data_IF_966733605568
#
_entry.id   IF_966733605568
#
_cell.length_a   1.000
_cell.length_b   1.000
_cell.length_c   1.000
_cell.angle_alpha   90.00
_cell.angle_beta   90.00
_cell.angle_gamma   90.00
#
_symmetry.space_group_name_H-M   'P 1'
#
loop_
_entity.id
_entity.type
_entity.pdbx_description
1 polymer ?
#
# COMPACT_ATOMS: atom_id res chain seq x y z
N UNK A 1 -2.61 3.49 5.91
CA UNK A 1 -2.70 4.65 6.71
C UNK A 1 -3.50 4.84 7.72
N UNK A 2 -4.74 4.92 6.86
CA UNK A 2 -6.39 5.52 7.62
C UNK A 2 -6.85 4.65 8.92
N UNK A 3 -6.88 3.43 9.01
CA UNK A 3 -7.10 2.81 10.00
C UNK A 3 -6.45 2.47 10.88
N UNK A 4 -4.90 2.24 10.98
CA UNK A 4 -4.18 1.70 11.94
C UNK A 4 -3.33 2.64 12.41
N UNK A 5 -2.90 3.96 11.48
CA UNK A 5 -2.24 5.47 11.69
C UNK A 5 -2.52 5.53 13.51
N UNK A 6 -3.76 6.01 13.57
CA UNK A 6 -4.13 6.65 14.95
C UNK A 6 -4.25 5.59 16.08
N UNK A 7 -4.14 4.60 15.51
CA UNK A 7 -4.16 3.11 17.23
C UNK A 7 -2.50 3.23 17.27
N UNK A 8 -1.81 3.23 16.27
CA UNK A 8 -0.39 3.42 16.34
C UNK A 8 0.31 4.84 17.34
N UNK A 9 -0.41 5.79 17.21
CA UNK A 9 -0.23 6.93 17.61
C UNK A 9 -0.72 7.37 19.36
N UNK A 10 -1.76 6.55 19.69
CA UNK A 10 -2.19 6.34 20.71
C UNK A 10 -2.16 5.30 21.98
N UNK A 11 -1.08 4.71 21.34
CA UNK A 11 -0.51 3.24 22.66
C UNK A 11 0.90 4.05 22.36
N UNK A 12 2.07 4.06 21.09
CA UNK A 12 3.31 4.06 21.10
C UNK A 12 3.27 5.61 21.09
N UNK A 13 2.59 6.85 21.62
CA UNK A 13 2.69 8.13 21.61
C UNK A 13 3.30 8.74 20.52
N UNK A 14 3.16 10.25 20.61
CA UNK A 14 3.65 11.10 19.26
C UNK A 14 5.41 10.58 18.88
N UNK A 15 5.86 10.73 19.70
CA UNK A 15 7.62 10.62 19.81
C UNK A 15 8.39 8.72 19.70
N UNK A 16 7.28 8.06 20.03
CA UNK A 16 7.41 6.66 19.87
C UNK A 16 6.54 6.65 18.01
N UNK A 17 5.48 7.04 17.73
CA UNK A 17 5.13 6.99 16.33
C UNK A 17 6.45 7.19 15.28
N UNK A 18 6.63 8.72 15.81
CA UNK A 18 7.55 9.17 15.07
C UNK A 18 8.92 8.52 14.16
N UNK A 19 9.42 7.74 15.69
CA UNK A 19 10.55 6.81 15.53
C UNK A 19 10.46 5.80 14.47
N UNK A 20 9.14 4.89 14.93
CA UNK A 20 8.81 3.60 14.30
C UNK A 20 8.63 3.65 12.39
N UNK A 21 8.16 5.26 11.88
CA UNK A 21 8.18 5.35 10.87
C UNK A 21 9.62 6.25 10.22
N UNK A 22 10.11 6.59 10.52
CA UNK A 22 11.41 6.99 11.00
C UNK A 22 12.41 5.99 10.12
N UNK A 23 12.51 4.96 11.08
CA UNK A 23 13.53 3.72 11.00
C UNK A 23 12.68 2.69 9.92
N UNK A 24 11.08 2.40 9.95
CA UNK A 24 10.73 1.97 8.25
C UNK A 24 10.83 2.41 7.39
N UNK A 25 11.37 3.67 7.04
CA UNK A 25 11.93 4.52 6.00
C UNK A 25 13.50 4.37 5.79
N UNK A 26 14.16 4.68 6.85
CA UNK A 26 15.45 4.35 6.40
C UNK A 26 15.91 3.04 5.70
N UNK A 27 15.08 1.93 5.99
CA UNK A 27 14.67 0.06 5.55
C UNK A 27 14.68 0.64 4.11
N UNK A 28 13.20 1.63 3.71
CA UNK A 28 12.77 1.39 2.44
C UNK A 28 14.05 2.11 1.55
N UNK A 29 14.09 3.37 1.81
CA UNK A 29 15.63 4.38 1.17
C UNK A 29 16.42 3.39 0.95
N UNK A 30 17.29 2.35 2.24
CA UNK A 30 18.35 1.18 1.89
C UNK A 30 18.36 0.75 0.74
N UNK A 31 17.03 0.02 0.73
CA UNK A 31 16.86 -0.70 -0.46
C UNK A 31 16.50 0.09 -1.74
N UNK A 32 15.93 1.26 -2.11
CA UNK A 32 15.80 1.74 -3.02
C UNK A 32 17.37 2.48 -3.50
N UNK A 33 18.09 3.00 -2.46
CA UNK A 33 19.71 3.37 -2.72
C UNK A 33 20.34 1.93 -3.88
N UNK A 34 19.98 0.70 -2.95
CA UNK A 34 20.48 -0.83 -3.39
C UNK A 34 19.89 -1.06 -5.28
N UNK A 35 18.40 -0.93 -4.82
CA UNK A 35 18.09 -0.58 -5.99
C UNK A 35 18.25 -0.02 -7.29
N UNK A 36 18.59 1.67 -7.08
CA UNK A 36 19.17 2.09 -7.92
C UNK A 36 20.55 2.27 -8.37
N UNK A 37 21.46 2.10 -7.56
CA UNK A 37 22.54 1.20 -7.61
C UNK A 37 22.70 0.40 -8.97
N UNK A 38 21.78 -0.97 -8.26
CA UNK A 38 21.30 -1.72 -9.92
C UNK A 38 21.57 -1.55 -10.75
N UNK A 39 20.13 -0.56 -11.10
CA UNK A 39 19.57 -0.40 -12.04
C UNK A 39 20.80 0.62 -13.07
N UNK A 40 21.25 1.56 -12.57
CA UNK A 40 22.65 2.12 -13.10
C UNK A 40 23.55 1.57 -14.13
N UNK A 41 23.64 0.29 -13.41
CA UNK A 41 24.81 -0.68 -13.93
C UNK A 41 24.32 -1.51 -14.97
N UNK A 42 23.13 -1.54 -15.24
CA UNK A 42 22.24 -2.53 -16.55
C UNK A 42 22.05 -1.73 -17.67
N UNK A 43 22.04 -2.61 -18.90
CA UNK A 43 21.20 -2.13 -20.13
C UNK A 43 19.55 -2.63 -19.72
N UNK A 44 18.79 -1.79 -19.24
CA UNK A 44 16.84 -2.09 -18.53
C UNK A 44 16.78 -2.56 -20.44
N UNK A 45 16.08 -3.79 -19.91
CA UNK A 45 15.18 -4.31 -21.17
C UNK A 45 14.10 -4.00 -20.77
N UNK A 46 12.51 -5.18 -21.58
CA UNK A 46 11.41 -5.16 -21.41
C UNK A 46 10.87 -5.84 -20.51
N UNK A 47 11.72 -5.50 -19.04
CA UNK A 47 11.41 -6.84 -18.04
C UNK A 47 11.26 -5.86 -17.06
N UNK A 48 9.86 -6.29 -16.02
CA UNK A 48 9.68 -5.83 -14.76
C UNK A 48 11.01 -5.95 -13.59
N UNK A 49 10.66 -5.72 -12.56
CA UNK A 49 11.69 -5.20 -11.53
C UNK A 49 12.10 -6.73 -11.08
N UNK A 50 11.83 -8.23 -11.16
CA UNK A 50 12.51 -9.39 -11.27
C UNK A 50 13.79 -9.50 -12.18
N UNK A 51 13.52 -9.21 -13.45
CA UNK A 51 14.15 -9.54 -14.65
C UNK A 51 16.00 -8.35 -14.76
N UNK A 52 15.36 -7.11 -13.72
CA UNK A 52 16.31 -6.04 -13.29
C UNK A 52 17.21 -6.96 -12.49
N UNK A 53 16.79 -7.88 -11.23
CA UNK A 53 17.37 -8.19 -10.32
C UNK A 53 18.09 -9.54 -11.22
N UNK A 54 17.20 -10.57 -11.62
CA UNK A 54 17.98 -11.87 -11.72
C UNK A 54 19.49 -11.20 -13.20
N UNK A 55 19.20 -9.89 -13.86
CA UNK A 55 20.24 -9.65 -15.08
C UNK A 55 21.32 -9.64 -14.05
N UNK A 56 21.64 -9.00 -13.27
CA UNK A 56 22.05 -7.77 -12.52
C UNK A 56 23.17 -9.04 -11.45
N UNK A 57 22.05 -9.79 -10.58
CA UNK A 57 23.16 -10.60 -9.46
C UNK A 57 23.14 -12.05 -10.06
N UNK A 58 22.41 -12.43 -11.23
CA UNK A 58 22.32 -14.02 -11.38
C UNK A 58 21.01 -14.54 -11.25
N UNK A 59 20.72 -15.43 -11.40
CA UNK A 59 19.14 -16.51 -11.11
C UNK A 59 19.23 -16.85 -9.92
N UNK A 60 20.36 -17.11 -8.88
CA UNK A 60 20.41 -17.50 -8.30
C UNK A 60 20.20 -16.40 -6.77
N UNK A 61 20.70 -15.68 -6.88
CA UNK A 61 20.01 -14.41 -6.32
C UNK A 61 18.92 -13.77 -6.13
N UNK A 62 18.39 -13.99 -8.01
CA UNK A 62 17.13 -13.66 -8.01
C UNK A 62 15.66 -13.78 -7.65
N UNK A 63 16.24 -15.35 -8.00
CA UNK A 63 15.41 -16.51 -7.02
C UNK A 63 15.51 -16.63 -5.34
N UNK A 64 16.13 -16.54 -4.89
CA UNK A 64 16.35 -15.79 -3.21
C UNK A 64 15.55 -14.66 -2.62
N UNK A 65 15.43 -13.58 -3.44
CA UNK A 65 14.82 -12.62 -3.30
C UNK A 65 13.16 -12.40 -3.93
N UNK A 66 13.31 -13.25 -5.16
CA UNK A 66 12.23 -13.22 -5.69
C UNK A 66 11.29 -13.96 -5.49
N UNK A 67 11.06 -15.55 -4.68
CA UNK A 67 10.33 -16.51 -3.98
C UNK A 67 9.78 -15.55 -3.31
N UNK A 68 10.21 -15.02 -1.82
CA UNK A 68 10.03 -14.11 -0.69
C UNK A 68 8.74 -13.30 -1.11
N UNK A 69 9.37 -12.35 -1.94
CA UNK A 69 9.16 -11.24 -2.52
C UNK A 69 7.39 -11.49 -3.16
N UNK A 70 7.62 -12.53 -3.88
CA UNK A 70 6.35 -13.00 -4.31
C UNK A 70 4.81 -13.34 -3.55
N UNK A 71 5.74 -13.88 -2.26
CA UNK A 71 4.61 -14.81 -1.57
C UNK A 71 4.07 -12.97 -0.26
N UNK A 72 5.22 -12.45 -0.26
CA UNK A 72 4.53 -11.47 0.75
C UNK A 72 3.46 -10.30 0.10
N UNK A 73 3.76 -10.18 -1.27
CA UNK A 73 3.07 -9.57 -2.25
C UNK A 73 1.61 -10.06 -1.92
N UNK A 74 1.53 -11.75 -2.08
CA UNK A 74 0.43 -12.20 -1.77
C UNK A 74 -0.46 -12.19 -0.76
N UNK A 75 0.04 -12.16 0.11
CA UNK A 75 -0.26 -11.77 1.65
C UNK A 75 -0.61 -9.89 1.99
N UNK A 76 0.15 -9.27 1.35
CA UNK A 76 -0.24 -7.94 1.27
C UNK A 76 -1.61 -7.71 0.10
N UNK A 77 -2.07 -8.17 -0.33
CA UNK A 77 -3.26 -8.29 -1.09
C UNK A 77 -4.31 -8.94 -0.22
N UNK A 78 -3.73 -9.58 0.17
CA UNK A 78 -5.29 -10.44 1.39
C UNK A 78 -5.49 -9.18 2.59
N UNK A 79 -4.57 -8.61 3.03
CA UNK A 79 -4.08 -7.11 3.90
C UNK A 79 -4.80 -6.25 3.73
N UNK A 80 -4.76 -5.55 2.31
CA UNK A 80 -5.81 -4.95 2.10
C UNK A 80 -7.26 -5.12 1.93
N UNK A 81 -7.74 -6.60 1.17
CA UNK A 81 -9.50 -6.76 0.71
C UNK A 81 -9.58 -6.65 2.80
N UNK A 82 -8.66 -7.49 3.52
CA UNK A 82 -9.51 -7.60 5.25
C UNK A 82 -9.60 -5.93 5.58
N UNK A 83 -8.94 -5.00 5.29
CA UNK A 83 -8.44 -3.46 5.79
C UNK A 83 -10.30 -3.07 4.69
N UNK A 84 -10.08 -3.37 3.71
CA UNK A 84 -11.04 -2.58 2.85
C UNK A 84 -12.62 -3.72 3.69
N UNK A 85 -12.63 -4.55 3.99
CA UNK A 85 -13.98 -5.05 4.65
C UNK A 85 -13.93 -4.21 5.69
N UNK A 86 -12.87 -4.57 6.89
CA UNK A 86 -12.99 -3.72 8.14
C UNK A 86 -13.64 -2.13 7.59
N UNK A 87 -13.10 -1.30 6.55
CA UNK A 87 -13.21 -0.43 6.71
C UNK A 87 -14.57 -0.04 6.12
N UNK A 88 -15.68 -1.08 5.02
CA UNK A 88 -17.15 -1.12 4.73
C UNK A 88 -17.65 -1.52 5.68
N UNK A 89 -17.59 -2.04 6.62
CA UNK A 89 -18.36 -2.33 7.75
C UNK A 89 -18.94 -1.24 9.06
N UNK A 90 -17.60 -0.09 8.83
CA UNK A 90 -17.79 0.99 9.54
C UNK A 90 -18.95 1.93 8.93
N UNK A 91 -18.40 1.79 7.65
CA UNK A 91 -19.82 2.38 6.97
C UNK A 91 -21.24 1.86 7.05
N UNK A 92 -21.58 0.75 6.58
CA UNK A 92 -22.75 -0.22 6.65
C UNK A 92 -22.62 -0.79 7.44
N UNK A 93 -23.07 -1.13 8.77
CA UNK A 93 -23.01 -1.64 9.67
C UNK A 93 -24.36 -3.06 9.69
N UNK A 94 -24.59 -2.67 9.04
CA UNK A 94 -26.21 -3.81 8.25
C UNK A 94 -25.10 -5.23 7.79
N UNK A 95 -24.23 -4.78 7.44
CA UNK A 95 -23.61 -6.75 6.97
C UNK A 95 -22.39 -6.67 7.20
N UNK A 96 -22.66 -6.69 9.07
CA UNK A 96 -21.59 -7.17 10.21
C UNK A 96 -21.85 -9.01 10.12
N UNK A 97 -23.12 -9.52 9.70
CA UNK A 97 -23.00 -11.11 9.73
C UNK A 97 -22.45 -11.40 8.75
N UNK A 98 -22.31 -11.28 7.62
CA UNK A 98 -21.89 -11.68 6.23
C UNK A 98 -20.62 -10.83 5.83
N UNK A 99 -19.22 -10.58 6.82
CA UNK A 99 -18.16 -10.13 6.70
C UNK A 99 -17.64 -10.80 5.82
N UNK A 100 -17.56 -12.20 6.02
CA UNK A 100 -16.96 -13.53 4.66
C UNK A 100 -17.56 -13.38 3.56
N UNK A 101 -18.47 -12.60 3.43
CA UNK A 101 -19.31 -12.83 1.91
C UNK A 101 -18.90 -11.42 1.59
N UNK A 102 -19.03 -10.30 2.30
CA UNK A 102 -17.99 -9.30 1.42
C UNK A 102 -16.69 -9.41 1.44
N UNK A 103 -15.76 -9.68 2.24
CA UNK A 103 -14.44 -10.46 1.18
C UNK A 103 -14.32 -11.08 0.45
N UNK A 104 -14.96 -11.80 0.00
CA UNK A 104 -15.12 -13.59 -0.83
C UNK A 104 -15.30 -12.45 -2.28
N UNK A 105 -16.91 -11.40 -2.05
CA UNK A 105 -17.20 -10.73 -3.46
C UNK A 105 -15.95 -9.96 -3.89
N UNK A 106 -15.16 -9.27 -2.65
CA UNK A 106 -14.23 -8.54 -3.40
C UNK A 106 -12.95 -8.72 -3.84
N UNK A 107 -12.42 -10.21 -2.94
CA UNK A 107 -11.65 -10.90 -3.54
C UNK A 107 -11.30 -11.22 -5.22
N UNK A 108 -13.08 -11.75 -5.30
CA UNK A 108 -13.26 -12.48 -6.78
C UNK A 108 -13.27 -11.29 -7.69
N UNK A 109 -13.63 -9.88 -6.98
CA UNK A 109 -13.91 -8.73 -8.24
C UNK A 109 -12.66 -8.16 -8.45
N UNK A 110 -11.84 -8.11 -7.14
CA UNK A 110 -10.07 -7.50 -7.48
C UNK A 110 -9.67 -8.77 -8.71
N UNK A 111 -9.87 -10.31 -8.05
CA UNK A 111 -9.19 -11.29 -9.16
C UNK A 111 -9.72 -10.68 -10.45
N UNK A 112 -10.86 -10.87 -10.97
CA UNK A 112 -11.97 -10.65 -12.24
C UNK A 112 -10.79 -9.51 -13.27
N UNK A 113 -10.86 -8.39 -12.17
CA UNK A 113 -10.23 -7.19 -12.87
C UNK A 113 -8.73 -7.62 -13.18
N UNK A 114 -8.23 -8.58 -12.37
CA UNK A 114 -7.21 -8.57 -12.67
C UNK A 114 -6.64 -9.34 -13.84
N UNK A 115 -7.24 -10.58 -13.65
CA UNK A 115 -7.20 -11.29 -15.14
C UNK A 115 -7.85 -10.50 -16.65
N UNK A 116 -8.78 -9.40 -16.44
CA UNK A 116 -8.97 -9.34 -17.83
C UNK A 116 -8.39 -8.12 -18.33
N UNK A 117 -7.37 -7.22 -17.35
CA UNK A 117 -6.58 -5.80 -18.12
C UNK A 117 -5.66 -5.56 -17.32
N UNK A 118 -4.60 -5.40 -17.53
CA UNK A 118 -2.96 -4.98 -16.65
C UNK A 118 -3.64 -3.46 -17.37
N UNK A 119 -3.16 -3.22 -18.47
CA UNK A 119 -3.59 -1.55 -19.19
C UNK A 119 -4.98 -0.82 -18.43
N UNK A 120 -6.43 -1.66 -18.03
CA UNK A 120 -7.17 -0.62 -17.71
C UNK A 120 -6.78 -0.71 -15.94
N UNK A 121 -5.91 -1.39 -15.13
CA UNK A 121 -5.61 -0.94 -13.87
C UNK A 121 -5.03 0.05 -13.82
N UNK A 122 -4.04 0.20 -14.82
CA UNK A 122 -3.00 1.35 -14.90
C UNK A 122 -3.94 2.78 -14.66
N UNK A 123 -4.92 2.86 -15.71
CA UNK A 123 -5.52 3.96 -16.06
C UNK A 123 -6.32 4.20 -15.26
N UNK A 124 -6.93 3.26 -14.38
CA UNK A 124 -7.49 3.50 -12.87
C UNK A 124 -7.07 4.03 -11.86
N UNK A 125 -5.63 3.49 -11.50
CA UNK A 125 -4.48 3.86 -10.48
C UNK A 125 -4.33 5.25 -10.72
N UNK A 126 -4.62 5.96 -11.71
CA UNK A 126 -4.02 7.67 -11.93
C UNK A 126 -5.38 8.37 -11.07
N UNK A 127 -6.87 7.53 -11.29
CA UNK A 127 -7.65 7.71 -10.75
C UNK A 127 -7.84 8.02 -9.28
N UNK A 128 -7.41 6.68 -8.34
CA UNK A 128 -6.97 6.45 -7.14
C UNK A 128 -6.18 7.25 -6.64
N UNK A 129 -4.92 7.66 -7.44
CA UNK A 129 -3.80 8.93 -7.21
C UNK A 129 -4.71 9.69 -6.52
N UNK A 130 -5.36 10.59 -7.77
CA UNK A 130 -6.37 11.79 -7.69
C UNK A 130 -7.24 11.61 -5.95
N UNK A 131 -7.93 10.93 -5.71
CA UNK A 131 -8.49 10.40 -4.43
C UNK A 131 -8.01 10.82 -3.37
N UNK A 132 -6.95 9.77 -3.40
CA UNK A 132 -5.81 9.70 -2.21
C UNK A 132 -5.61 11.28 -1.73
N UNK A 133 -4.63 12.33 -2.71
CA UNK A 133 -4.56 13.42 -2.71
C UNK A 133 -5.45 14.28 -2.44
N UNK A 134 -7.11 14.28 -2.83
CA UNK A 134 -7.81 14.80 -2.23
C UNK A 134 -8.29 14.81 -0.71
N UNK A 135 -8.05 13.01 -0.45
CA UNK A 135 -8.41 12.44 1.05
C UNK A 135 -7.38 12.92 2.26
N UNK A 136 -5.95 13.50 1.29
CA UNK A 136 -4.75 14.12 2.32
C UNK A 136 -5.15 15.46 2.70
N UNK A 137 -5.32 16.11 1.39
CA UNK A 137 -5.81 17.20 2.30
C UNK A 137 -6.97 17.74 2.70
N UNK A 138 -8.23 16.78 2.48
CA UNK A 138 -9.26 16.75 3.62
C UNK A 138 -8.64 16.81 5.25
N UNK A 139 -7.97 15.89 5.29
CA UNK A 139 -7.10 15.86 6.23
C UNK A 139 -6.29 16.69 7.20
N UNK A 140 -5.44 17.50 6.52
CA UNK A 140 -4.72 18.36 6.75
C UNK A 140 -5.45 19.51 6.72
N UNK A 141 -6.88 20.12 6.04
CA UNK A 141 -7.92 21.29 6.61
C UNK A 141 -8.63 20.87 7.62
N UNK A 142 -8.86 19.24 8.35
CA UNK A 142 -9.79 19.21 8.95
C UNK A 142 -9.15 20.30 10.38
N UNK A 143 -8.03 20.12 11.01
CA UNK A 143 -7.56 20.99 11.96
C UNK A 143 -7.51 22.30 12.14
N UNK A 144 -7.26 22.87 10.81
CA UNK A 144 -7.49 24.32 10.78
C UNK A 144 -8.97 24.95 10.69
N UNK A 145 -9.80 23.84 10.38
CA UNK A 145 -11.36 24.87 10.39
C UNK A 145 -11.84 24.54 11.84
N UNK A 146 -11.36 23.84 12.80
CA UNK A 146 -11.52 23.51 14.53
C UNK A 146 -10.94 24.74 15.26
N UNK A 147 -10.03 25.63 14.79
CA UNK A 147 -9.34 26.66 14.92
C UNK A 147 -10.09 27.24 15.13
N UNK A 148 -10.84 27.76 13.79
CA UNK A 148 -11.66 28.97 13.23
C UNK A 148 -13.29 29.01 14.09
N UNK A 149 -13.41 28.29 14.30
CA UNK A 149 -15.17 27.96 15.24
C UNK A 149 -14.49 28.34 16.73
N UNK A 150 -13.78 28.00 17.24
CA UNK A 150 -12.95 28.26 18.32
C UNK A 150 -12.74 29.93 18.76
N UNK A 151 -12.75 30.97 17.84
CA UNK A 151 -12.43 31.56 17.55
C UNK A 151 -13.59 33.22 17.03
N UNK A 152 -14.34 32.49 16.62
CA UNK A 152 -16.03 33.00 16.24
C UNK A 152 -16.89 32.38 17.06
#
# INVERSE_FOLDING_TARGET
MYLRLGWVVGNAGFLGAVLIILMAKAVTICTGLSMASITTNIKIGAGGAYYIIAKSLGLEAGGSVGIPFYISQTLSAALYIIGFTEGWLRIFPDHRPNSLLVSLTVSITLLAISYTSARFAIKIQYFIMGVICLSLISIVLTPMMKYWIFIA
#
